data_IF_073473302170
#
_entry.id   IF_073473302170
#
_cell.length_a   1.000
_cell.length_b   1.000
_cell.length_c   1.000
_cell.angle_alpha   90.00
_cell.angle_beta   90.00
_cell.angle_gamma   90.00
#
_symmetry.space_group_name_H-M   'P 1'
#
loop_
_entity.id
_entity.type
_entity.pdbx_description
1 polymer ?
#
# COMPACT_ATOMS: atom_id res chain seq x y z
N UNK A 1 -0.76 0.93 27.75
CA UNK A 1 -0.21 -0.06 26.55
C UNK A 1 -1.18 -0.71 25.79
N UNK A 2 -1.58 0.05 24.81
CA UNK A 2 -2.98 -0.42 24.05
C UNK A 2 -2.57 -1.31 22.91
N UNK A 3 -3.41 -2.47 23.64
CA UNK A 3 -2.82 -4.09 23.33
C UNK A 3 -2.70 -3.85 21.19
N UNK A 4 -2.23 -3.74 20.47
CA UNK A 4 -1.93 -3.53 19.22
C UNK A 4 -2.98 -4.73 18.55
N UNK A 5 -4.29 -4.34 17.80
CA UNK A 5 -5.19 -5.19 17.83
C UNK A 5 -4.53 -6.44 16.56
N UNK A 6 -4.56 -7.77 16.89
CA UNK A 6 -4.29 -8.73 15.88
C UNK A 6 -5.20 -8.68 14.96
N UNK A 7 -4.51 -9.10 13.56
CA UNK A 7 -5.67 -9.14 12.36
C UNK A 7 -6.29 -10.57 12.25
N UNK A 8 -7.47 -10.34 11.98
CA UNK A 8 -7.89 -12.24 11.90
C UNK A 8 -7.03 -12.47 11.01
N UNK A 9 -6.48 -12.18 9.70
CA UNK A 9 -5.70 -12.56 8.53
C UNK A 9 -4.68 -11.71 8.19
N UNK A 10 -3.40 -12.12 8.06
CA UNK A 10 -2.03 -11.79 8.05
C UNK A 10 -2.44 -10.36 6.25
N UNK A 11 -3.41 -11.20 5.59
CA UNK A 11 -3.83 -11.02 4.03
C UNK A 11 -4.02 -9.26 4.59
N UNK A 12 -5.03 -9.05 5.73
CA UNK A 12 -5.68 -7.19 6.01
C UNK A 12 -4.59 -6.48 5.98
N UNK A 13 -3.31 -7.14 6.64
CA UNK A 13 -1.89 -5.94 6.49
C UNK A 13 -1.38 -5.98 5.40
N UNK A 14 -1.67 -6.94 4.21
CA UNK A 14 -0.74 -6.75 3.19
C UNK A 14 -1.52 -5.89 2.01
N UNK A 15 -2.88 -5.72 1.94
CA UNK A 15 -3.48 -4.89 1.65
C UNK A 15 -3.34 -3.18 0.97
N UNK A 16 -2.68 -2.96 2.29
CA UNK A 16 -2.40 -1.21 2.72
C UNK A 16 -3.76 -0.78 2.67
N UNK A 17 -4.77 -1.12 3.08
CA UNK A 17 -5.81 0.09 2.81
C UNK A 17 -5.62 0.98 3.80
N UNK A 18 -6.18 2.21 2.75
CA UNK A 18 -6.17 4.01 3.54
C UNK A 18 -7.76 4.04 4.07
N UNK A 19 -8.09 5.23 4.60
CA UNK A 19 -9.05 5.40 5.46
C UNK A 19 -10.19 5.45 4.71
N UNK A 20 -10.31 5.56 3.14
CA UNK A 20 -11.59 5.32 2.22
C UNK A 20 -11.78 4.22 2.02
N UNK A 21 -10.57 3.38 1.88
CA UNK A 21 -10.95 1.83 1.40
C UNK A 21 -11.85 1.15 2.53
N UNK A 22 -11.40 1.24 3.85
CA UNK A 22 -11.37 0.83 5.05
C UNK A 22 -13.03 1.20 5.18
N UNK A 23 -13.32 3.16 5.26
CA UNK A 23 -15.10 3.41 5.36
C UNK A 23 -15.87 2.72 4.42
N UNK A 24 -15.25 2.71 3.16
CA UNK A 24 -16.26 1.70 2.25
C UNK A 24 -16.42 0.44 2.64
N UNK A 25 -15.51 -0.19 2.96
CA UNK A 25 -15.49 -1.51 3.96
C UNK A 25 -16.40 -1.59 4.94
N UNK A 26 -16.34 -1.03 5.90
CA UNK A 26 -17.35 -0.57 6.89
C UNK A 26 -18.80 -0.93 6.52
N UNK A 27 -19.09 -0.07 5.58
CA UNK A 27 -20.48 -0.23 4.68
C UNK A 27 -21.36 -1.48 4.02
N UNK A 28 -20.43 -1.95 3.52
CA UNK A 28 -20.56 -3.70 3.21
C UNK A 28 -19.97 -4.43 4.30
N UNK A 29 -19.51 -4.73 5.51
CA UNK A 29 -19.54 -5.30 6.73
C UNK A 29 -19.16 -6.76 6.03
N UNK A 30 -18.22 -6.86 5.46
CA UNK A 30 -17.30 -7.84 5.01
C UNK A 30 -18.42 -8.65 4.13
N UNK A 31 -19.46 -8.64 2.93
CA UNK A 31 -20.25 -9.30 2.43
C UNK A 31 -19.87 -9.58 1.62
N UNK A 32 -19.09 -8.55 1.02
CA UNK A 32 -18.40 -8.96 -0.38
C UNK A 32 -17.20 -9.98 -0.79
N UNK A 33 -16.72 -10.67 -1.31
CA UNK A 33 -15.69 -11.45 -1.44
C UNK A 33 -14.70 -10.52 -2.21
N UNK A 34 -13.55 -10.44 -1.90
CA UNK A 34 -12.50 -9.60 -2.07
C UNK A 34 -12.11 -9.66 -3.65
N UNK A 35 -11.84 -10.69 -3.93
CA UNK A 35 -10.80 -11.20 -5.21
C UNK A 35 -11.79 -9.96 -6.56
N UNK A 36 -12.83 -10.86 -7.04
CA UNK A 36 -13.57 -10.20 -8.02
C UNK A 36 -13.80 -8.89 -8.47
N UNK A 37 -14.12 -8.20 -7.37
CA UNK A 37 -13.50 -6.48 -7.06
C UNK A 37 -12.33 -5.67 -7.43
N UNK A 38 -11.17 -6.55 -6.66
CA UNK A 38 -9.74 -6.00 -6.86
C UNK A 38 -9.56 -5.94 -8.35
N UNK A 39 -9.82 -7.94 -9.11
CA UNK A 39 -9.69 -7.84 -10.40
C UNK A 39 -10.20 -6.77 -11.09
N UNK A 40 -11.49 -6.55 -11.10
CA UNK A 40 -12.61 -5.78 -12.08
C UNK A 40 -11.69 -3.97 -11.67
N UNK A 41 -11.11 -3.75 -10.73
CA UNK A 41 -10.44 -2.60 -10.24
C UNK A 41 -9.10 -2.66 -11.24
N UNK A 42 -8.57 -3.45 -11.08
CA UNK A 42 -6.99 -3.78 -11.82
C UNK A 42 -7.47 -3.61 -13.28
N UNK A 43 -8.43 -4.05 -13.94
CA UNK A 43 -8.50 -4.36 -15.38
C UNK A 43 -8.86 -3.14 -15.84
N UNK A 44 -10.01 -2.52 -15.34
CA UNK A 44 -10.65 -1.26 -15.85
C UNK A 44 -9.53 0.20 -15.94
N UNK A 45 -8.45 -0.28 -14.78
CA UNK A 45 -6.67 0.54 -14.44
C UNK A 45 -6.35 0.63 -15.44
N UNK A 46 -6.04 -0.77 -15.60
CA UNK A 46 -5.34 -0.87 -17.11
C UNK A 46 -5.64 -0.41 -18.50
N UNK A 47 -6.77 -0.58 -18.85
CA UNK A 47 -8.18 0.02 -19.87
C UNK A 47 -7.55 1.75 -19.79
N UNK A 48 -8.05 2.10 -18.81
CA UNK A 48 -7.90 3.66 -18.68
C UNK A 48 -6.70 4.00 -18.81
N UNK A 49 -5.22 3.53 -18.29
CA UNK A 49 -4.14 3.65 -19.31
C UNK A 49 -3.92 3.53 -20.12
N UNK A 50 -4.00 2.60 -20.82
CA UNK A 50 -4.16 2.23 -22.35
C UNK A 50 -4.56 3.26 -23.20
N UNK A 51 -6.08 3.29 -22.88
CA UNK A 51 -6.48 4.49 -23.66
C UNK A 51 -6.17 5.73 -23.43
N UNK A 52 -5.47 6.24 -22.12
CA UNK A 52 -5.17 7.96 -21.38
C UNK A 52 -3.37 7.78 -21.83
N UNK A 53 -3.01 6.29 -22.50
CA UNK A 53 -1.39 6.81 -23.08
C UNK A 53 -2.05 6.70 -24.89
N UNK A 54 -3.22 6.31 -25.22
CA UNK A 54 -3.40 6.75 -27.03
C UNK A 54 -3.82 7.76 -26.99
N UNK A 55 -4.24 8.64 -26.54
CA UNK A 55 -4.04 10.37 -26.45
C UNK A 55 -5.37 11.22 -25.80
N UNK A 56 -6.10 10.25 -25.10
CA UNK A 56 -7.24 10.93 -24.09
C UNK A 56 -6.44 10.97 -22.63
N UNK A 57 -5.75 12.20 -22.32
CA UNK A 57 -5.01 12.59 -21.04
C UNK A 57 -6.38 12.59 -20.11
N UNK A 58 -7.44 13.00 -20.19
CA UNK A 58 -8.27 13.12 -18.98
C UNK A 58 -9.08 11.79 -18.75
N UNK A 59 -8.70 10.45 -19.00
CA UNK A 59 -9.53 9.27 -18.77
C UNK A 59 -9.25 8.77 -17.64
N UNK A 60 -7.42 8.51 -17.69
CA UNK A 60 -6.46 7.76 -16.95
C UNK A 60 -6.39 8.75 -15.51
N UNK A 61 -6.93 9.77 -15.25
CA UNK A 61 -7.03 9.86 -13.70
C UNK A 61 -8.17 9.97 -13.18
N UNK A 62 -9.13 9.15 -13.43
CA UNK A 62 -10.38 8.38 -13.13
C UNK A 62 -10.03 7.32 -12.60
N UNK A 63 -8.75 6.34 -12.68
CA UNK A 63 -8.43 5.44 -12.39
C UNK A 63 -7.75 4.89 -11.27
N UNK A 64 -7.80 6.28 -9.66
CA UNK A 64 -7.43 5.85 -8.89
C UNK A 64 -9.54 5.28 -8.08
N UNK A 65 -10.35 6.35 -8.33
CA UNK A 65 -11.33 6.24 -8.34
C UNK A 65 -12.24 5.14 -8.68
N UNK A 66 -11.99 4.59 -9.96
CA UNK A 66 -12.72 3.49 -9.99
C UNK A 66 -12.09 2.55 -9.07
N UNK A 67 -10.58 2.39 -9.04
CA UNK A 67 -9.85 1.07 -8.34
C UNK A 67 -10.31 1.10 -6.63
N UNK A 68 -10.50 2.00 -6.50
CA UNK A 68 -11.19 2.44 -5.02
C UNK A 68 -12.68 1.89 -4.97
N UNK A 69 -13.52 2.36 -5.85
CA UNK A 69 -14.92 2.38 -6.09
C UNK A 69 -15.28 0.09 -5.88
N UNK A 70 -14.15 -0.01 -6.48
CA UNK A 70 -14.37 -1.70 -6.79
C UNK A 70 -13.61 -2.34 -5.76
N UNK A 71 -12.28 -2.15 -5.19
CA UNK A 71 -11.54 -2.95 -4.20
C UNK A 71 -11.51 -2.59 -3.46
N UNK A 72 -12.26 -1.30 -2.43
CA UNK A 72 -12.30 -0.81 -1.70
C UNK A 72 -13.72 -1.57 -0.19
N UNK A 73 -14.63 -1.62 -0.75
CA UNK A 73 -15.76 -2.30 -0.57
C UNK A 73 -15.29 -4.08 0.56
N UNK A 74 -14.01 -4.26 -0.47
CA UNK A 74 -13.62 -5.84 -0.41
C UNK A 74 -12.50 -5.83 0.92
N UNK A 75 -12.24 -4.44 1.98
CA UNK A 75 -11.18 -4.28 2.74
C UNK A 75 -11.97 -4.77 4.14
N UNK A 76 -13.31 -4.77 4.02
CA UNK A 76 -13.51 -5.72 5.98
C UNK A 76 -13.90 -6.92 5.71
N UNK A 77 -13.35 -7.40 4.12
CA UNK A 77 -13.74 -9.13 4.07
C UNK A 77 -12.39 -9.90 4.85
N UNK A 78 -12.74 -10.81 5.52
CA UNK A 78 -11.98 -11.32 6.90
C UNK A 78 -10.43 -12.21 5.37
N UNK A 79 -10.50 -11.99 4.28
CA UNK A 79 -9.79 -12.86 3.39
C UNK A 79 -9.28 -14.55 4.08
N UNK A 80 -10.28 -15.04 4.36
CA UNK A 80 -10.04 -16.43 4.53
C UNK A 80 -10.56 -17.59 3.67
N UNK A 81 -10.63 -16.86 2.09
CA UNK A 81 -10.71 -17.91 0.80
C UNK A 81 -9.35 -18.23 -0.14
N UNK A 82 -9.56 -19.28 -0.06
CA UNK A 82 -8.41 -20.32 -1.17
C UNK A 82 -7.59 -18.89 -1.88
N UNK A 83 -8.23 -18.41 -2.71
CA UNK A 83 -7.48 -17.46 -4.03
C UNK A 83 -7.60 -15.83 -3.16
N UNK A 84 -8.16 -15.67 -1.76
CA UNK A 84 -7.90 -14.08 -1.47
C UNK A 84 -6.37 -14.03 -1.89
N UNK A 85 -5.52 -14.48 -1.46
CA UNK A 85 -4.10 -14.49 -1.51
C UNK A 85 -3.60 -13.61 -2.50
N UNK A 86 -3.91 -13.51 -3.68
CA UNK A 86 -4.22 -12.51 -4.62
C UNK A 86 -4.56 -11.20 -4.68
N UNK A 87 -5.35 -10.80 -3.91
CA UNK A 87 -5.57 -9.66 -3.28
C UNK A 87 -4.98 -8.78 -3.38
N UNK A 88 -3.71 -9.18 -2.10
CA UNK A 88 -2.69 -7.89 -1.93
C UNK A 88 -2.13 -8.15 -3.24
N UNK A 89 -1.18 -9.04 -4.01
CA UNK A 89 -0.82 -8.67 -4.95
C UNK A 89 -1.24 -7.99 -6.36
N UNK A 90 -2.48 -8.26 -6.34
CA UNK A 90 -3.16 -7.64 -7.44
C UNK A 90 -3.28 -6.23 -7.19
N UNK A 91 -3.32 -5.44 -5.96
CA UNK A 91 -3.54 -4.64 -5.61
C UNK A 91 -2.56 -3.62 -5.63
N UNK A 92 -1.29 -4.39 -5.34
CA UNK A 92 0.28 -3.53 -5.45
C UNK A 92 0.26 -3.38 -6.72
N UNK A 93 0.04 -4.52 -7.80
CA UNK A 93 0.55 -4.29 -8.95
C UNK A 93 -0.32 -3.05 -9.73
N UNK A 94 -1.46 -3.12 -9.22
CA UNK A 94 -2.74 -1.67 -9.97
C UNK A 94 -1.57 -0.17 -9.41
N UNK A 95 -1.43 -0.67 -8.41
CA UNK A 95 -0.57 0.74 -7.95
C UNK A 95 0.79 1.43 -8.37
N UNK A 96 0.93 0.04 -8.53
CA UNK A 96 2.45 0.54 -8.96
C UNK A 96 2.61 1.07 -10.70
N UNK A 97 2.28 0.12 -11.14
CA UNK A 97 2.02 0.35 -12.66
C UNK A 97 1.21 1.58 -12.55
N UNK A 98 0.18 2.22 -12.22
CA UNK A 98 -0.47 3.73 -12.13
C UNK A 98 0.38 4.79 -11.65
N UNK A 99 1.59 4.65 -10.96
CA UNK A 99 2.36 5.44 -10.42
C UNK A 99 3.15 5.34 -11.42
N UNK A 100 4.10 4.30 -12.06
CA UNK A 100 4.64 4.24 -12.76
C UNK A 100 4.40 5.24 -14.27
N UNK A 101 3.24 4.53 -14.69
CA UNK A 101 2.81 5.09 -15.75
C UNK A 101 2.31 6.91 -15.87
N UNK A 102 1.44 7.25 -15.02
CA UNK A 102 2.00 8.88 -14.39
C UNK A 102 2.94 9.37 -14.68
N UNK A 103 3.92 8.71 -13.65
CA UNK A 103 5.62 9.70 -13.76
C UNK A 103 6.21 9.51 -14.84
N UNK A 104 5.89 8.61 -16.41
CA UNK A 104 6.35 8.63 -17.42
C UNK A 104 5.70 9.49 -18.19
N UNK A 105 4.57 8.93 -18.28
CA UNK A 105 3.81 10.43 -18.91
C UNK A 105 3.93 12.07 -18.79
N UNK A 106 4.44 12.16 -17.65
CA UNK A 106 4.27 13.91 -17.34
C UNK A 106 6.16 13.93 -17.09
N UNK A 107 7.36 13.39 -18.07
CA UNK A 107 8.34 13.41 -17.43
C UNK A 107 9.25 13.62 -16.62
N UNK A 108 8.66 12.76 -15.05
CA UNK A 108 9.26 13.02 -14.26
C UNK A 108 10.93 12.16 -14.23
N UNK A 109 11.49 12.31 -13.35
CA UNK A 109 12.89 11.99 -13.86
C UNK A 109 12.90 10.81 -13.02
N UNK A 110 13.54 9.48 -14.19
CA UNK A 110 12.88 8.14 -13.65
C UNK A 110 13.74 7.29 -12.65
N UNK A 111 14.47 7.99 -12.01
CA UNK A 111 14.96 7.80 -10.60
C UNK A 111 14.11 8.52 -9.43
N UNK A 112 13.02 9.63 -9.93
CA UNK A 112 12.41 9.47 -8.69
C UNK A 112 11.39 8.57 -8.80
N UNK A 113 10.77 8.37 -10.20
CA UNK A 113 9.60 7.49 -10.18
C UNK A 113 10.19 5.92 -9.58
N UNK A 114 11.62 5.55 -9.57
CA UNK A 114 12.26 4.33 -8.68
C UNK A 114 12.17 4.50 -6.96
N UNK A 115 12.13 5.57 -6.49
CA UNK A 115 12.17 6.23 -5.54
C UNK A 115 11.16 6.25 -4.68
N UNK A 116 10.13 6.55 -5.39
CA UNK A 116 8.66 6.58 -4.64
C UNK A 116 8.53 4.56 -4.81
N UNK A 117 8.68 4.22 -6.00
CA UNK A 117 8.42 2.23 -6.22
C UNK A 117 9.41 1.96 -4.88
N UNK A 118 10.51 2.75 -4.82
CA UNK A 118 11.28 2.23 -3.85
C UNK A 118 11.15 1.71 -2.49
N UNK A 119 10.10 3.27 -1.94
CA UNK A 119 9.73 3.33 -0.47
C UNK A 119 8.39 2.80 -0.55
N UNK A 120 7.51 2.36 -1.44
CA UNK A 120 6.23 1.49 -0.83
C UNK A 120 6.67 0.23 -1.29
N UNK A 121 7.91 -0.52 -2.18
CA UNK A 121 8.23 -1.96 -2.11
C UNK A 121 8.73 -1.80 -0.78
N UNK A 122 9.88 -0.70 0.14
CA UNK A 122 10.81 -0.90 1.06
C UNK A 122 9.15 -1.41 2.05
N UNK A 123 8.08 -0.54 2.09
CA UNK A 123 7.13 -0.94 3.02
C UNK A 123 6.10 -1.79 2.97
N UNK A 124 6.10 -2.45 2.14
CA UNK A 124 5.49 -4.32 2.02
C UNK A 124 6.33 -4.82 2.00
N UNK A 125 7.66 -4.81 2.12
CA UNK A 125 8.63 -5.67 2.36
C UNK A 125 8.61 -5.65 4.03
N UNK A 126 9.28 -4.63 4.50
CA UNK A 126 9.04 -4.81 6.07
C UNK A 126 7.57 -5.23 6.69
N UNK A 127 6.65 -4.91 6.25
CA UNK A 127 5.28 -5.62 6.44
C UNK A 127 5.37 -7.00 6.68
N UNK A 128 6.09 -7.46 5.45
CA UNK A 128 6.28 -9.17 5.21
C UNK A 128 6.64 -9.60 6.45
N UNK A 129 8.42 -9.14 6.69
CA UNK A 129 9.28 -9.35 7.74
C UNK A 129 8.54 -9.34 9.26
N UNK A 130 8.12 -8.13 9.64
CA UNK A 130 7.20 -8.18 10.72
C UNK A 130 6.41 -9.25 10.90
N UNK A 131 5.24 -9.41 10.34
CA UNK A 131 4.11 -10.98 10.08
C UNK A 131 4.97 -11.97 10.48
N UNK A 132 5.64 -12.16 9.85
CA UNK A 132 7.06 -13.40 10.01
C UNK A 132 7.61 -13.36 11.41
N UNK A 133 7.73 -12.33 11.91
CA UNK A 133 8.13 -12.09 13.32
C UNK A 133 7.29 -11.72 14.11
N UNK A 134 5.63 -12.05 13.87
CA UNK A 134 4.85 -11.83 14.77
C UNK A 134 4.72 -10.42 15.74
N UNK A 135 5.64 -9.75 15.22
CA UNK A 135 5.32 -8.04 14.91
C UNK A 135 4.27 -7.53 14.25
N UNK A 136 3.18 -6.50 14.62
CA UNK A 136 2.47 -5.96 13.83
C UNK A 136 2.49 -4.45 13.70
N UNK A 137 2.46 -3.90 12.40
CA UNK A 137 2.69 -2.53 12.43
C UNK A 137 1.64 -1.78 13.23
N UNK A 138 1.95 -0.97 13.38
CA UNK A 138 0.59 0.22 14.30
C UNK A 138 -0.32 0.57 13.52
N UNK A 139 -1.43 0.48 13.80
CA UNK A 139 -2.48 0.97 13.00
C UNK A 139 -3.00 2.47 11.93
N UNK A 140 -1.86 3.37 12.75
CA UNK A 140 -1.47 4.53 12.44
C UNK A 140 -0.65 4.89 10.99
N UNK A 141 0.54 3.81 11.05
CA UNK A 141 1.05 3.90 10.00
C UNK A 141 0.71 3.79 8.58
N UNK A 142 -0.68 2.98 8.39
CA UNK A 142 -1.30 2.92 7.28
C UNK A 142 -1.93 3.97 6.63
N UNK A 143 -2.43 4.66 7.80
CA UNK A 143 -3.37 6.00 7.36
C UNK A 143 -2.54 6.93 7.14
N UNK A 144 -1.11 7.71 7.69
CA UNK A 144 -0.16 8.57 7.74
C UNK A 144 0.64 7.91 5.87
N UNK A 145 0.77 6.39 5.63
CA UNK A 145 1.23 6.02 4.47
C UNK A 145 0.52 6.30 3.41
N UNK A 146 -1.27 6.97 3.39
CA UNK A 146 -2.03 7.49 2.60
C UNK A 146 -2.99 6.09 2.15
N UNK A 147 -2.61 5.10 2.87
CA UNK A 147 -2.42 3.54 1.96
C UNK A 147 -2.40 3.47 0.31
N UNK A 148 -2.87 2.42 -0.46
CA UNK A 148 -2.87 2.42 -1.90
C UNK A 148 -3.63 3.60 -2.63
N UNK A 149 -5.22 3.51 -2.23
CA UNK A 149 -5.94 4.25 -2.99
C UNK A 149 -5.51 5.76 -2.77
N UNK A 150 -5.13 6.61 -1.69
CA UNK A 150 -4.81 8.28 -1.12
C UNK A 150 -3.85 8.18 -1.85
N UNK A 151 -2.37 7.16 -1.82
CA UNK A 151 -1.09 7.60 -2.96
C UNK A 151 -1.59 7.80 -4.61
N UNK A 152 -2.46 6.69 -5.01
CA UNK A 152 -2.87 6.76 -6.49
C UNK A 152 -3.97 8.12 -6.66
N UNK A 153 -4.54 8.42 -5.38
CA UNK A 153 -5.59 9.47 -5.74
C UNK A 153 -4.77 11.00 -5.92
N UNK A 154 -3.38 11.34 -5.01
CA UNK A 154 -3.03 11.99 -4.85
C UNK A 154 -2.05 12.04 -6.09
N UNK A 155 -1.39 10.73 -6.52
CA UNK A 155 -0.96 11.25 -7.74
C UNK A 155 -1.83 12.09 -8.91
N UNK A 156 -2.87 11.75 -9.16
CA UNK A 156 -4.06 12.00 -10.31
C UNK A 156 -4.12 13.30 -9.79
N UNK A 157 -4.42 13.65 -8.60
CA UNK A 157 -5.01 14.79 -8.60
C UNK A 157 -3.39 16.04 -8.84
N UNK A 158 -2.80 15.76 -8.72
CA UNK A 158 -1.17 15.79 -9.45
C UNK A 158 -0.81 15.78 -10.77
N UNK A 159 -1.46 14.95 -11.65
CA UNK A 159 -1.92 15.28 -13.06
C UNK A 159 -3.29 16.26 -12.91
N UNK A 160 -4.00 16.22 -12.85
CA UNK A 160 -4.50 17.45 -13.21
C UNK A 160 -4.27 18.90 -12.50
N UNK A 161 -3.54 19.02 -11.77
CA UNK A 161 -2.63 20.15 -11.56
C UNK A 161 -1.61 20.48 -11.87
N UNK A 162 -1.42 19.80 -13.34
CA UNK A 162 0.28 19.49 -13.56
C UNK A 162 1.26 20.05 -12.59
N UNK A 163 1.60 19.34 -11.69
CA UNK A 163 2.16 19.07 -10.42
C UNK A 163 2.89 17.83 -9.87
N UNK A 164 2.56 16.93 -11.50
CA UNK A 164 2.97 15.70 -10.89
C UNK A 164 4.41 15.38 -10.06
N UNK A 165 5.52 16.17 -11.22
CA UNK A 165 6.98 16.18 -10.48
C UNK A 165 7.17 16.87 -9.20
N UNK A 166 6.66 18.01 -8.20
CA UNK A 166 6.97 18.27 -7.04
C UNK A 166 6.21 17.39 -6.37
N UNK A 167 5.05 16.84 -6.55
CA UNK A 167 4.37 15.87 -5.86
C UNK A 167 5.01 14.79 -5.42
N UNK A 168 5.81 14.01 -6.88
CA UNK A 168 6.81 12.78 -6.79
C UNK A 168 7.99 12.70 -5.83
N UNK A 169 8.46 13.90 -5.78
CA UNK A 169 9.41 14.79 -5.03
C UNK A 169 9.06 14.80 -3.86
N UNK A 170 7.87 15.43 -3.00
CA UNK A 170 7.35 15.61 -2.07
C UNK A 170 6.89 13.76 -1.21
N UNK A 171 6.01 13.06 -2.36
CA UNK A 171 5.76 12.02 -1.25
C UNK A 171 6.90 11.27 -1.40
N UNK A 172 8.05 11.34 -2.01
CA UNK A 172 9.14 10.19 -1.97
C UNK A 172 10.00 10.93 -0.67
N UNK A 173 10.15 11.98 -0.40
CA UNK A 173 10.32 12.22 1.02
C UNK A 173 9.69 11.84 1.89
N UNK A 174 8.29 11.99 1.91
CA UNK A 174 7.32 11.67 3.05
C UNK A 174 7.23 10.58 3.13
N UNK A 175 7.27 9.43 2.18
CA UNK A 175 7.06 8.00 2.45
C UNK A 175 8.27 7.37 3.08
N UNK A 176 9.30 8.13 2.42
CA UNK A 176 11.05 7.34 2.62
C UNK A 176 10.97 7.91 4.22
N UNK A 177 10.53 9.15 4.73
CA UNK A 177 10.71 9.39 5.74
C UNK A 177 9.88 8.64 6.88
N UNK A 178 8.87 8.70 6.16
CA UNK A 178 7.72 7.53 7.58
C UNK A 178 8.34 6.41 7.53
N UNK A 179 8.29 5.93 6.14
CA UNK A 179 8.52 3.99 6.70
C UNK A 179 9.78 3.65 7.24
N UNK A 180 11.24 4.78 6.95
CA UNK A 180 12.14 4.29 7.22
C UNK A 180 12.40 4.66 8.66
N UNK A 181 11.64 5.39 9.13
CA UNK A 181 11.63 5.97 10.16
C UNK A 181 10.90 4.98 11.46
N UNK A 182 10.05 4.60 11.15
CA UNK A 182 8.76 3.77 11.70
C UNK A 182 9.85 2.13 10.98
N UNK A 183 10.23 1.92 10.57
CA UNK A 183 10.83 0.80 10.58
C UNK A 183 12.24 0.52 11.58
N UNK A 184 12.96 2.00 11.11
CA UNK A 184 13.83 1.96 12.46
C UNK A 184 13.90 2.04 13.62
N UNK A 185 12.64 2.36 13.93
CA UNK A 185 12.51 2.78 15.51
C UNK A 185 12.03 0.60 16.22
N UNK A 186 10.87 0.45 14.79
CA UNK A 186 10.81 -0.89 15.57
C UNK A 186 11.61 -1.94 15.47
N UNK A 187 12.48 -1.96 14.74
CA UNK A 187 14.09 -2.98 14.67
C UNK A 187 14.82 -2.84 15.80
N UNK A 188 14.63 -1.01 16.05
CA UNK A 188 15.76 -1.09 17.19
C UNK A 188 15.34 -1.29 18.30
N UNK A 189 14.21 -1.31 18.78
CA UNK A 189 13.37 -1.79 19.76
C UNK A 189 13.13 -3.04 19.89
N UNK A 190 13.34 -3.95 18.94
CA UNK A 190 13.02 -5.50 18.52
C UNK A 190 14.44 -5.97 19.76
N UNK A 191 14.03 -6.74 20.82
CA UNK A 191 14.71 -7.57 21.89
C UNK A 191 15.63 -8.43 20.97
N UNK A 192 17.10 -8.34 21.21
CA UNK A 192 17.69 -9.38 20.35
C UNK A 192 17.93 -10.62 21.06
N UNK A 193 17.47 -11.66 20.06
CA UNK A 193 16.76 -13.30 20.80
C UNK A 193 18.27 -13.81 20.72
N UNK A 194 19.17 -13.49 20.84
CA UNK A 194 20.40 -14.38 21.11
C UNK A 194 21.84 -13.99 21.89
N UNK A 195 21.75 -13.10 22.58
CA UNK A 195 22.94 -12.84 23.60
C UNK A 195 22.46 -13.12 25.01
N UNK A 196 20.90 -12.53 25.61
CA UNK A 196 21.04 -13.41 26.70
C UNK A 196 20.62 -14.93 26.66
N UNK A 197 21.01 -15.65 26.01
CA UNK A 197 20.72 -16.90 26.42
C UNK A 197 22.02 -17.69 26.01
N UNK A 198 22.94 -16.66 25.88
CA UNK A 198 24.53 -17.61 26.32
C UNK A 198 24.71 -17.43 27.14
N UNK A 199 24.40 -15.98 27.99
CA UNK A 199 25.27 -15.22 29.20
C UNK A 199 24.33 -16.24 30.12
N UNK A 200 22.97 -16.77 30.17
CA UNK A 200 22.58 -17.78 31.01
C UNK A 200 23.11 -19.02 31.24
N UNK A 201 24.20 -19.83 30.23
CA UNK A 201 24.39 -20.75 30.17
C UNK A 201 25.74 -21.20 30.44
N UNK A 202 26.32 -19.91 31.09
CA UNK A 202 28.33 -20.25 31.09
C UNK A 202 28.30 -20.22 32.32
N UNK A 203 27.15 -20.21 33.36
CA UNK A 203 27.95 -20.20 35.18
C UNK A 203 27.14 -21.28 36.17
N UNK A 204 27.27 -22.97 35.52
CA UNK A 204 26.85 -23.90 35.74
C UNK A 204 28.23 -25.02 35.66
#
# INVERSE_FOLDING_TARGET
MDMIPVPHSRLVAYRDDGPLSRGMGMIVAGQLPPLPPALAGAFVTAVLLLVGVAGTEGLAVFAPAVALLLAGPGSSHAHDGRLDWLVPPILRLTEYVFVAAVGFAHDVPPFVIVLVLGAMAFHHYDVVYRLRQKVYPPPWLATLGLGWEGRMLLVALAGLAGMVTPVYLLLTAYLWGLFAWESLTCWLAAPRTGLDAADLGAED
#
